data_IF_818155902357
#
_entry.id   IF_818155902357
#
_cell.length_a   1.000
_cell.length_b   1.000
_cell.length_c   1.000
_cell.angle_alpha   90.00
_cell.angle_beta   90.00
_cell.angle_gamma   90.00
#
_symmetry.space_group_name_H-M   'P 1'
#
loop_
_entity.id
_entity.type
_entity.pdbx_description
1 polymer ?
#
# COMPACT_ATOMS: atom_id res chain seq x y z
N UNK A 1 -3.14 1.80 -13.87
CA UNK A 1 -4.96 2.21 -13.21
C UNK A 1 -5.34 3.52 -14.36
N UNK A 2 -6.47 3.45 -15.19
CA UNK A 2 -6.52 4.42 -15.71
C UNK A 2 -8.17 5.10 -14.57
N UNK A 3 -7.01 6.07 -14.41
CA UNK A 3 -7.89 7.19 -13.40
C UNK A 3 -8.94 7.37 -14.35
N UNK A 4 -10.35 6.96 -13.36
CA UNK A 4 -11.77 7.12 -13.79
C UNK A 4 -12.02 8.67 -14.12
N UNK A 5 -12.17 9.44 -15.27
CA UNK A 5 -12.72 10.39 -15.40
C UNK A 5 -13.70 10.74 -14.68
N UNK A 6 -13.59 11.64 -12.85
CA UNK A 6 -15.41 12.15 -12.81
C UNK A 6 -15.84 12.98 -13.60
N UNK A 7 -17.00 12.59 -13.00
CA UNK A 7 -17.76 13.48 -13.98
C UNK A 7 -18.19 15.14 -13.27
N UNK A 8 -17.95 16.28 -14.40
CA UNK A 8 -18.23 17.50 -13.67
C UNK A 8 -19.46 17.76 -12.99
N UNK A 9 -19.37 18.43 -11.52
CA UNK A 9 -20.35 18.63 -10.40
C UNK A 9 -21.25 19.50 -11.34
N UNK A 10 -22.55 19.07 -11.36
CA UNK A 10 -23.82 20.04 -11.64
C UNK A 10 -23.81 21.35 -10.55
N UNK A 11 -24.49 22.38 -11.43
CA UNK A 11 -24.82 23.75 -10.32
C UNK A 11 -25.05 22.96 -9.80
N UNK A 12 -26.33 22.71 -8.52
CA UNK A 12 -27.02 21.91 -7.53
C UNK A 12 -26.19 21.19 -7.00
N UNK A 13 -25.12 20.44 -7.11
CA UNK A 13 -23.99 19.40 -6.16
C UNK A 13 -22.95 20.57 -5.67
N UNK A 14 -22.65 21.85 -6.31
CA UNK A 14 -21.55 23.17 -6.29
C UNK A 14 -22.26 23.85 -5.01
N UNK A 15 -23.40 24.18 -5.70
CA UNK A 15 -24.44 24.88 -4.41
C UNK A 15 -24.52 24.27 -3.02
N UNK A 16 -24.54 23.25 -3.17
CA UNK A 16 -24.26 22.62 -2.05
C UNK A 16 -23.24 22.32 -0.88
N UNK A 17 -22.31 22.08 -1.86
CA UNK A 17 -20.88 21.57 -1.39
C UNK A 17 -20.46 23.40 -0.38
N UNK A 18 -21.09 24.22 -1.47
CA UNK A 18 -20.65 25.36 -0.48
C UNK A 18 -21.36 25.99 0.75
N UNK A 19 -22.75 25.78 0.70
CA UNK A 19 -23.50 25.42 2.01
C UNK A 19 -22.63 24.44 3.07
N UNK A 20 -22.70 23.32 2.66
CA UNK A 20 -21.73 22.09 3.80
C UNK A 20 -20.51 23.16 4.29
N UNK A 21 -19.67 23.35 3.24
CA UNK A 21 -18.57 24.47 3.98
C UNK A 21 -18.60 25.40 4.46
N UNK A 22 -19.89 25.76 4.26
CA UNK A 22 -20.00 27.45 5.46
C UNK A 22 -20.53 26.64 6.76
N UNK A 23 -21.29 25.55 6.78
CA UNK A 23 -21.20 25.00 8.43
C UNK A 23 -20.77 25.00 9.26
N UNK A 24 -20.56 25.64 10.54
CA UNK A 24 -19.14 25.40 11.66
C UNK A 24 -19.38 23.78 11.87
N UNK A 25 -17.90 23.50 12.65
CA UNK A 25 -17.51 21.91 12.83
C UNK A 25 -18.31 21.70 14.07
N UNK A 26 -18.62 22.37 14.75
CA UNK A 26 -19.62 22.25 16.20
C UNK A 26 -21.14 22.12 15.72
N UNK A 27 -21.98 22.15 14.56
CA UNK A 27 -22.60 21.56 14.40
C UNK A 27 -22.91 20.29 13.15
N UNK A 28 -21.52 19.90 13.11
CA UNK A 28 -21.66 18.60 12.40
C UNK A 28 -22.07 17.34 13.09
N UNK A 29 -22.97 16.93 12.97
CA UNK A 29 -23.29 15.93 13.43
C UNK A 29 -22.10 14.59 13.06
N UNK A 30 -21.93 13.85 14.00
CA UNK A 30 -20.69 12.56 13.99
C UNK A 30 -21.74 11.49 14.90
N UNK A 31 -22.32 11.58 15.25
CA UNK A 31 -23.65 9.96 16.32
C UNK A 31 -23.34 8.84 15.44
N UNK A 32 -22.91 8.94 14.03
CA UNK A 32 -22.88 7.70 13.50
C UNK A 32 -22.02 7.24 13.18
N UNK A 33 -20.61 8.42 13.36
CA UNK A 33 -19.54 8.23 13.50
C UNK A 33 -18.46 8.27 14.79
N UNK A 34 -18.90 7.48 15.43
CA UNK A 34 -18.07 7.41 16.82
C UNK A 34 -16.19 7.65 16.73
N UNK A 35 -15.65 8.12 17.27
CA UNK A 35 -14.26 8.73 17.58
C UNK A 35 -13.89 7.69 18.01
N UNK A 36 -12.75 6.64 17.23
CA UNK A 36 -12.00 5.44 18.01
C UNK A 36 -10.58 6.00 18.42
N UNK A 37 -10.54 5.64 19.50
CA UNK A 37 -9.63 6.67 20.66
C UNK A 37 -9.00 5.29 20.74
N UNK A 38 -9.37 3.93 20.47
CA UNK A 38 -8.08 2.84 20.79
C UNK A 38 -7.49 2.39 19.25
N UNK A 39 -6.22 2.71 19.34
CA UNK A 39 -5.62 1.95 18.20
C UNK A 39 -4.68 0.41 18.31
N UNK A 40 -4.85 -0.09 19.44
CA UNK A 40 -4.30 -0.92 19.46
C UNK A 40 -4.17 -1.63 18.32
N UNK A 41 -5.78 -2.16 17.89
CA UNK A 41 -5.42 -3.28 17.12
C UNK A 41 -5.55 -2.72 15.63
N UNK A 42 -4.78 -1.16 15.51
CA UNK A 42 -4.29 -1.06 13.89
C UNK A 42 -3.62 -1.05 13.51
N UNK A 43 -3.63 -1.97 12.01
CA UNK A 43 -2.57 -2.19 10.94
C UNK A 43 -2.02 -1.11 10.11
N UNK A 44 -0.74 -1.29 10.60
CA UNK A 44 -0.01 -0.17 9.70
C UNK A 44 0.73 -0.95 8.40
N UNK A 45 0.27 -0.32 7.42
CA UNK A 45 0.28 -0.84 6.09
C UNK A 45 -0.78 -1.74 5.32
N UNK A 46 -1.91 -1.89 5.47
CA UNK A 46 -2.64 -3.41 5.42
C UNK A 46 -3.41 -3.29 4.05
N UNK A 47 -2.68 -1.56 2.97
CA UNK A 47 -3.12 -1.07 2.02
C UNK A 47 -1.88 -0.99 1.34
N UNK A 48 -0.96 -1.43 1.75
CA UNK A 48 0.78 -0.83 1.01
C UNK A 48 0.75 -2.21 -0.01
N UNK A 49 0.61 -1.59 -1.53
CA UNK A 49 1.33 -2.41 -2.60
C UNK A 49 2.20 -1.91 -3.16
N UNK A 50 3.12 -2.84 -3.03
CA UNK A 50 4.64 -2.47 -3.27
C UNK A 50 4.53 -1.93 -4.63
N UNK A 51 4.95 -0.98 -5.08
CA UNK A 51 5.34 -0.36 -7.13
C UNK A 51 6.75 -1.38 -7.41
N UNK A 52 6.31 -1.97 -8.48
CA UNK A 52 7.09 -3.15 -9.28
C UNK A 52 7.75 -2.11 -10.19
N UNK A 53 9.43 -1.90 -10.02
CA UNK A 53 10.19 -1.03 -10.59
C UNK A 53 10.74 -1.78 -12.11
N UNK A 54 10.74 -2.31 -13.54
CA UNK A 54 11.30 -2.73 -14.01
C UNK A 54 12.80 -2.40 -14.05
N UNK A 55 13.97 -2.91 -13.65
CA UNK A 55 15.10 -3.30 -13.79
C UNK A 55 15.58 -4.13 -14.78
N UNK A 56 16.63 -3.69 -15.55
CA UNK A 56 17.57 -4.80 -16.02
C UNK A 56 18.60 -5.65 -15.14
N UNK A 57 18.59 -6.23 -14.26
CA UNK A 57 19.60 -7.10 -13.40
C UNK A 57 20.11 -8.76 -14.34
N UNK A 58 21.09 -8.87 -14.41
CA UNK A 58 22.14 -9.92 -14.80
C UNK A 58 21.97 -10.90 -13.28
N UNK A 59 21.23 -12.28 -13.06
CA UNK A 59 21.32 -13.17 -12.25
C UNK A 59 22.19 -14.32 -12.61
N UNK A 60 22.38 -15.11 -11.79
CA UNK A 60 23.35 -16.68 -12.34
C UNK A 60 22.21 -17.38 -12.67
N UNK A 61 22.34 -17.94 -13.67
CA UNK A 61 21.58 -18.99 -14.29
C UNK A 61 21.17 -20.31 -13.70
N UNK A 62 21.85 -20.77 -12.32
CA UNK A 62 21.72 -21.61 -11.41
C UNK A 62 20.54 -20.79 -10.82
N UNK A 63 20.69 -20.40 -9.97
CA UNK A 63 19.62 -19.05 -9.60
C UNK A 63 18.25 -19.11 -9.88
N UNK A 64 18.39 -18.83 -11.07
CA UNK A 64 17.36 -18.53 -12.00
C UNK A 64 16.08 -20.07 -12.19
N UNK A 65 17.78 -21.05 -12.60
CA UNK A 65 16.95 -22.57 -12.53
C UNK A 65 15.86 -22.93 -11.69
N UNK A 66 16.64 -22.86 -10.63
CA UNK A 66 16.18 -22.71 -9.06
C UNK A 66 15.00 -22.25 -8.63
N UNK A 67 14.81 -21.03 -8.88
CA UNK A 67 14.01 -20.52 -8.59
C UNK A 67 12.23 -20.83 -9.56
N UNK A 68 12.85 -20.71 -10.89
CA UNK A 68 11.43 -21.82 -12.12
C UNK A 68 11.39 -23.09 -11.75
N UNK A 69 12.28 -24.18 -11.08
CA UNK A 69 11.70 -25.50 -10.67
C UNK A 69 11.26 -25.22 -9.80
N UNK A 70 11.43 -24.20 -8.78
CA UNK A 70 10.47 -24.74 -7.26
C UNK A 70 9.03 -23.53 -7.23
N UNK A 71 8.69 -23.03 -8.35
CA UNK A 71 7.38 -22.10 -8.40
C UNK A 71 6.05 -23.62 -8.12
N UNK A 72 5.59 -22.80 -7.16
CA UNK A 72 3.90 -23.61 -7.49
C UNK A 72 2.94 -23.17 -8.26
N UNK A 73 1.90 -23.68 -8.80
CA UNK A 73 1.54 -23.71 -10.23
C UNK A 73 0.34 -21.91 -9.88
N UNK A 74 0.53 -21.12 -9.09
CA UNK A 74 -0.12 -19.87 -8.58
C UNK A 74 0.76 -18.43 -8.63
N UNK A 75 1.84 -18.69 -8.39
CA UNK A 75 3.04 -17.82 -8.13
C UNK A 75 4.56 -18.07 -9.22
N UNK A 76 4.69 -16.98 -10.21
CA UNK A 76 5.81 -16.90 -11.05
C UNK A 76 7.23 -16.87 -10.20
N UNK A 77 8.25 -17.46 -10.99
CA UNK A 77 9.26 -17.34 -10.15
C UNK A 77 10.01 -15.82 -10.10
N UNK A 78 9.64 -14.58 -11.13
CA UNK A 78 9.79 -13.39 -10.79
C UNK A 78 9.24 -13.04 -9.26
N UNK A 79 8.19 -13.50 -8.47
CA UNK A 79 7.93 -13.18 -7.60
C UNK A 79 8.20 -13.93 -6.41
N UNK A 80 9.01 -14.54 -6.80
CA UNK A 80 9.94 -15.34 -5.16
C UNK A 80 11.18 -14.91 -5.29
N UNK A 81 11.64 -14.29 -6.21
CA UNK A 81 13.11 -13.64 -6.20
C UNK A 81 12.37 -12.51 -5.42
N UNK A 82 11.83 -11.96 -5.96
CA UNK A 82 11.51 -10.24 -5.04
C UNK A 82 11.06 -10.66 -3.64
N UNK A 83 10.49 -11.64 -3.28
CA UNK A 83 10.13 -12.25 -1.72
C UNK A 83 11.74 -12.28 -1.24
N UNK A 84 12.09 -13.32 -1.84
CA UNK A 84 13.40 -13.49 -0.85
C UNK A 84 14.43 -12.26 -1.24
N UNK A 85 14.87 -11.35 -2.10
CA UNK A 85 15.42 -10.11 -1.87
C UNK A 85 14.61 -9.22 -0.75
N UNK A 86 13.25 -9.05 -0.62
CA UNK A 86 12.56 -8.22 0.54
C UNK A 86 13.30 -8.34 1.76
N UNK A 87 12.62 -10.17 1.74
CA UNK A 87 13.31 -10.81 3.39
C UNK A 87 14.88 -10.86 3.85
N UNK A 88 15.65 -10.45 2.70
CA UNK A 88 17.15 -10.51 2.80
C UNK A 88 17.38 -9.03 3.34
N UNK A 89 16.81 -7.92 2.30
CA UNK A 89 16.88 -6.60 3.09
C UNK A 89 16.26 -6.19 4.28
N UNK A 90 14.73 -6.41 4.79
CA UNK A 90 14.68 -6.44 5.88
C UNK A 90 14.97 -7.30 7.11
N UNK A 91 16.20 -8.02 6.96
CA UNK A 91 16.72 -8.61 7.82
C UNK A 91 17.92 -7.83 8.23
N UNK A 92 18.54 -7.23 7.17
CA UNK A 92 20.06 -6.45 6.93
C UNK A 92 19.04 -5.07 7.80
N UNK A 93 18.17 -4.50 7.35
CA UNK A 93 17.47 -3.17 8.36
C UNK A 93 17.16 -3.73 9.38
N UNK A 94 16.96 -4.61 9.90
CA UNK A 94 16.87 -5.34 11.45
C UNK A 94 18.23 -5.02 12.06
N UNK A 95 19.12 -5.69 11.60
CA UNK A 95 20.97 -5.71 11.99
C UNK A 95 21.11 -4.66 12.08
N UNK A 96 20.90 -3.52 11.10
CA UNK A 96 21.65 -2.22 11.32
C UNK A 96 21.20 -1.50 12.20
N UNK A 97 19.48 -1.41 12.92
CA UNK A 97 18.55 -0.58 13.24
C UNK A 97 19.05 -1.36 15.07
N UNK A 98 19.73 -2.52 15.58
CA UNK A 98 20.21 -3.07 16.89
C UNK A 98 21.37 -2.55 17.14
N UNK A 99 22.39 -2.34 15.61
CA UNK A 99 23.85 -1.82 16.08
C UNK A 99 23.88 -0.60 16.21
N UNK A 100 22.96 0.21 16.03
CA UNK A 100 23.20 1.30 16.12
C UNK A 100 22.25 2.24 17.60
N UNK A 101 21.40 1.14 18.66
CA UNK A 101 20.99 1.07 20.06
C UNK A 101 22.42 0.80 21.12
#
# INVERSE_FOLDING_TARGET
MKKGTSKRLSSKQLAELKSLAALPDSAIDTSDAPELLDWSGAKRGLFYRPVKQQLTLRLDADVVDWFKRHTKSDEGYQTRINRALREYVQGQAARSRRSRA
#
